data_IF_597746741981
#
_entry.id   IF_597746741981
#
_cell.length_a   1.000
_cell.length_b   1.000
_cell.length_c   1.000
_cell.angle_alpha   90.00
_cell.angle_beta   90.00
_cell.angle_gamma   90.00
#
_symmetry.space_group_name_H-M   'P 1'
#
loop_
_entity.id
_entity.type
_entity.pdbx_description
1 polymer ?
#
# COMPACT_ATOMS: atom_id res chain seq x y z
N UNK A 1 16.40 4.69 6.56
CA UNK A 1 16.54 3.48 6.70
C UNK A 1 15.20 2.85 5.97
N UNK A 2 14.58 1.92 5.56
CA UNK A 2 13.07 1.38 5.03
C UNK A 2 12.10 1.95 5.51
N UNK A 3 12.52 1.64 7.08
CA UNK A 3 11.07 2.04 8.05
C UNK A 3 10.82 3.63 8.06
N UNK A 4 11.76 4.32 7.44
CA UNK A 4 11.78 5.94 7.71
C UNK A 4 11.43 6.27 6.31
N UNK A 5 11.34 5.47 5.25
CA UNK A 5 10.03 6.47 4.08
C UNK A 5 9.07 5.76 4.65
N UNK A 6 9.00 4.33 4.70
CA UNK A 6 7.37 3.97 5.35
C UNK A 6 6.98 5.26 6.54
N UNK A 7 7.47 5.36 7.18
CA UNK A 7 6.92 6.11 7.87
C UNK A 7 6.67 8.13 7.76
N UNK A 8 7.46 8.64 6.41
CA UNK A 8 7.21 9.52 5.67
C UNK A 8 6.11 9.31 4.51
N UNK A 9 5.61 8.58 4.37
CA UNK A 9 4.89 8.37 3.26
C UNK A 9 3.61 8.22 3.90
N UNK A 10 3.51 7.61 5.46
CA UNK A 10 1.90 7.61 6.39
C UNK A 10 1.89 9.48 6.45
N UNK A 11 2.84 9.86 6.82
CA UNK A 11 2.82 11.17 7.45
C UNK A 11 2.22 12.13 6.23
N UNK A 12 2.37 12.21 5.19
CA UNK A 12 2.19 12.35 3.62
C UNK A 12 0.20 12.39 3.49
N UNK A 13 0.11 11.69 4.10
CA UNK A 13 -1.84 10.67 4.01
C UNK A 13 -2.57 11.39 5.41
N UNK A 14 -3.11 12.00 4.88
CA UNK A 14 -4.15 12.84 6.06
C UNK A 14 -4.68 12.04 6.89
N UNK A 15 -5.26 10.76 6.90
CA UNK A 15 -5.97 9.82 7.54
C UNK A 15 -4.77 8.59 8.26
N UNK A 16 -3.91 8.90 8.00
CA UNK A 16 -2.29 8.48 8.89
C UNK A 16 -1.56 9.35 9.02
N UNK A 17 -1.38 10.44 8.68
CA UNK A 17 -0.49 11.35 9.81
C UNK A 17 -0.37 11.57 11.25
N UNK A 18 0.76 11.03 11.39
CA UNK A 18 1.28 11.03 12.92
C UNK A 18 0.99 9.67 13.72
N UNK A 19 0.30 8.70 12.71
CA UNK A 19 0.73 7.48 12.93
C UNK A 19 2.43 7.30 13.46
N UNK A 20 1.98 6.75 15.06
CA UNK A 20 3.38 6.66 15.87
C UNK A 20 3.38 4.73 15.87
N UNK A 21 2.13 4.04 16.02
CA UNK A 21 2.53 2.82 16.27
C UNK A 21 3.17 1.94 15.92
N UNK A 22 3.50 0.68 15.60
CA UNK A 22 4.57 -0.27 14.65
C UNK A 22 4.53 -0.53 13.84
N UNK A 23 5.28 -0.54 12.63
CA UNK A 23 5.21 -0.97 11.21
C UNK A 23 5.93 -2.33 11.21
N UNK A 24 5.31 -3.08 10.32
CA UNK A 24 5.37 -4.48 10.08
C UNK A 24 5.54 -4.92 8.98
N UNK A 25 6.36 -5.26 8.07
CA UNK A 25 6.77 -5.42 7.43
C UNK A 25 6.62 -6.33 6.67
N UNK A 26 5.63 -6.41 5.37
CA UNK A 26 5.32 -7.57 4.57
C UNK A 26 6.04 -8.15 3.38
N UNK A 27 5.34 -9.33 3.11
CA UNK A 27 5.79 -9.62 2.16
C UNK A 27 5.73 -8.56 0.55
N UNK A 28 6.43 -8.90 -0.16
CA UNK A 28 6.44 -8.20 -1.72
C UNK A 28 7.84 -8.45 -2.26
N UNK A 29 7.38 -8.26 -3.80
CA UNK A 29 8.06 -8.57 -4.79
C UNK A 29 8.89 -7.51 -5.13
N UNK A 30 8.09 -6.78 -5.42
CA UNK A 30 8.40 -5.30 -6.17
C UNK A 30 8.64 -4.12 -5.31
N UNK A 31 7.05 -4.33 -4.71
CA UNK A 31 6.54 -3.38 -3.77
C UNK A 31 7.14 -3.47 -2.48
N UNK A 32 7.28 -2.06 -1.51
CA UNK A 32 7.36 -2.16 -0.50
C UNK A 32 5.85 -2.27 0.50
N UNK A 33 6.05 -3.25 1.28
CA UNK A 33 4.71 -3.35 1.96
C UNK A 33 4.28 -3.49 3.50
N UNK A 34 3.54 -2.71 4.02
CA UNK A 34 3.87 -2.93 5.56
C UNK A 34 2.58 -2.78 5.97
N UNK A 35 2.56 -3.19 6.97
CA UNK A 35 1.01 -3.12 7.81
C UNK A 35 1.30 -1.93 9.51
N UNK A 36 -0.13 -0.95 9.42
CA UNK A 36 0.04 0.16 9.85
C UNK A 36 -1.30 -0.15 10.89
N UNK A 37 -1.54 -0.48 12.43
CA UNK A 37 -2.50 -1.09 12.75
C UNK A 37 -3.60 -1.66 11.74
N UNK A 38 -4.78 -1.15 10.99
CA UNK A 38 -5.94 -1.68 10.03
C UNK A 38 -5.60 -1.78 8.69
N UNK A 39 -4.37 -1.34 8.38
CA UNK A 39 -4.16 -0.44 7.21
C UNK A 39 -2.85 -1.50 7.05
N UNK A 40 -2.99 -1.49 5.01
CA UNK A 40 -1.74 -1.57 4.32
C UNK A 40 -1.65 -0.56 3.95
N UNK A 41 0.36 -0.11 3.32
CA UNK A 41 0.52 0.70 3.26
C UNK A 41 1.57 -0.07 1.95
N UNK A 42 1.26 0.63 0.76
CA UNK A 42 2.14 0.22 -0.51
C UNK A 42 3.05 0.94 -0.87
N UNK A 43 4.00 1.13 -0.96
CA UNK A 43 5.09 1.98 -1.46
C UNK A 43 6.07 1.36 -2.61
N UNK A 44 5.67 1.98 -4.15
CA UNK A 44 6.35 1.43 -5.36
C UNK A 44 7.87 1.17 -4.97
N UNK A 45 8.52 0.09 -5.96
CA UNK A 45 9.40 -0.41 -5.87
C UNK A 45 10.53 0.47 -6.65
N UNK A 46 11.72 0.83 -6.32
CA UNK A 46 12.47 1.70 -6.82
C UNK A 46 12.68 1.42 -8.74
N UNK A 47 12.54 2.27 -9.51
CA UNK A 47 12.70 1.35 -11.10
C UNK A 47 11.62 0.84 -11.53
N UNK A 48 10.64 0.66 -11.06
CA UNK A 48 9.10 0.58 -11.46
C UNK A 48 8.37 1.51 -12.12
N UNK A 49 8.61 2.58 -12.15
CA UNK A 49 7.93 3.70 -12.73
C UNK A 49 8.06 3.71 -14.34
N UNK A 50 9.33 2.47 -14.74
CA UNK A 50 9.40 2.70 -16.17
C UNK A 50 8.56 1.76 -17.15
N UNK A 51 8.09 0.83 -16.56
CA UNK A 51 7.37 -0.14 -16.76
C UNK A 51 5.82 0.26 -16.32
N UNK A 52 5.27 0.52 -14.94
CA UNK A 52 4.08 0.33 -14.28
C UNK A 52 3.42 1.72 -14.40
N UNK A 53 2.64 1.59 -15.09
CA UNK A 53 1.24 2.80 -14.55
C UNK A 53 0.38 2.57 -13.87
N UNK A 54 0.96 3.99 -12.87
CA UNK A 54 0.33 4.07 -11.51
C UNK A 54 -1.33 4.63 -11.96
N UNK A 55 -1.72 5.51 -12.95
CA UNK A 55 -2.80 5.65 -13.38
C UNK A 55 -3.84 4.66 -13.32
N UNK A 56 -3.40 3.52 -14.35
CA UNK A 56 -3.80 2.25 -14.17
C UNK A 56 -4.36 1.48 -13.11
N UNK A 57 -3.04 1.01 -12.18
CA UNK A 57 -3.39 0.42 -11.26
C UNK A 57 -4.01 0.76 -10.24
N UNK A 58 -4.23 2.66 -9.92
CA UNK A 58 -4.81 2.86 -8.86
C UNK A 58 -6.55 3.14 -9.87
N UNK A 59 -6.78 2.94 -10.84
CA UNK A 59 -8.42 2.25 -11.70
C UNK A 59 -8.35 1.18 -11.43
N UNK A 60 -7.88 -0.14 -11.60
CA UNK A 60 -7.77 -1.59 -11.72
C UNK A 60 -8.25 -1.88 -9.84
N UNK A 61 -7.28 -0.94 -9.02
CA UNK A 61 -7.36 -1.38 -7.77
C UNK A 61 -8.87 -0.95 -6.87
N UNK A 62 -9.25 0.63 -7.62
CA UNK A 62 -10.39 0.86 -7.31
C UNK A 62 -11.49 -0.30 -7.88
N UNK A 63 -11.77 -0.63 -9.10
CA UNK A 63 -12.21 -1.41 -10.05
C UNK A 63 -12.80 -2.58 -8.78
N UNK A 64 -11.60 -3.52 -8.97
CA UNK A 64 -11.57 -4.71 -7.81
C UNK A 64 -11.63 -4.81 -6.93
N UNK A 65 -11.88 -3.42 -6.09
CA UNK A 65 -12.28 -3.47 -4.60
C UNK A 65 -13.70 -3.27 -4.77
N UNK A 66 -14.15 -2.36 -5.75
CA UNK A 66 -16.03 -2.29 -5.71
C UNK A 66 -16.47 -4.19 -6.45
N UNK A 67 -15.81 -4.57 -6.81
CA UNK A 67 -16.13 -5.83 -7.55
C UNK A 67 -15.88 -6.60 -6.67
N UNK A 68 -15.33 -6.44 -5.00
CA UNK A 68 -15.74 -7.33 -4.17
C UNK A 68 -13.92 -8.40 -3.85
N UNK A 69 -13.71 -8.48 -5.11
CA UNK A 69 -12.31 -9.20 -5.31
C UNK A 69 -11.02 -9.13 -4.65
N UNK A 70 -11.05 -6.88 -4.29
CA UNK A 70 -9.36 -6.86 -3.58
C UNK A 70 -9.85 -6.15 -2.05
N UNK A 71 -9.28 -6.07 -1.54
CA UNK A 71 -9.86 -5.32 -0.11
C UNK A 71 -9.78 -4.02 -0.41
N UNK A 72 -10.56 -3.13 0.15
CA UNK A 72 -10.93 -2.00 0.15
C UNK A 72 -9.67 -0.59 0.35
N UNK A 73 -10.01 -0.02 -0.62
CA UNK A 73 -8.90 1.03 -1.43
C UNK A 73 -9.31 2.19 -0.49
N UNK A 74 -8.48 2.74 -0.07
CA UNK A 74 -8.89 3.89 1.16
C UNK A 74 -7.96 5.33 1.11
N UNK A 75 -6.88 4.95 -0.03
CA UNK A 75 -5.88 6.08 -0.52
C UNK A 75 -5.43 4.92 -1.77
N UNK A 76 -5.22 6.19 -2.85
CA UNK A 76 -4.07 6.01 -3.81
C UNK A 76 -3.95 7.53 -4.35
N UNK A 77 -2.45 7.51 -4.85
CA UNK A 77 -1.44 8.50 -4.85
C UNK A 77 -1.58 8.16 -6.64
N UNK A 78 -2.39 8.41 -7.91
CA UNK A 78 -1.52 8.06 -8.76
C UNK A 78 -0.13 8.78 -9.57
N UNK A 79 0.27 9.75 -8.93
CA UNK A 79 1.97 10.52 -9.10
C UNK A 79 2.94 9.92 -8.58
N UNK A 80 2.64 9.29 -7.43
CA UNK A 80 3.81 8.36 -6.45
C UNK A 80 3.53 7.33 -6.55
N UNK A 81 2.46 6.55 -6.47
CA UNK A 81 2.12 4.88 -6.83
C UNK A 81 1.49 4.91 -5.01
N UNK A 82 2.27 5.33 -4.51
CA UNK A 82 1.43 5.07 -3.12
C UNK A 82 0.12 4.75 -2.77
N UNK A 83 0.23 3.68 -1.89
CA UNK A 83 -1.49 3.26 -1.95
C UNK A 83 -1.72 2.74 -0.24
N UNK A 84 -2.88 2.48 0.38
CA UNK A 84 -3.40 2.08 0.98
C UNK A 84 -4.50 1.71 1.09
N UNK A 85 -4.60 0.30 1.35
CA UNK A 85 -5.48 -0.25 1.75
C UNK A 85 -6.20 -0.64 2.87
N UNK A 86 -7.14 -1.42 3.34
CA UNK A 86 -7.63 -2.34 4.57
C UNK A 86 -7.23 -3.55 4.85
N UNK A 87 -6.42 -3.23 5.82
CA UNK A 87 -5.92 -4.79 6.12
C UNK A 87 -6.70 -5.63 6.43
N UNK A 88 -6.53 -7.04 6.04
CA UNK A 88 -7.53 -8.04 6.45
C UNK A 88 -6.74 -8.82 7.21
N UNK A 89 -6.91 -9.08 8.89
CA UNK A 89 -7.22 -9.72 9.89
C UNK A 89 -7.36 -10.79 9.40
N UNK A 90 -6.88 -11.98 9.91
CA UNK A 90 -6.13 -13.60 9.70
C UNK A 90 -6.10 -14.16 8.40
N UNK A 91 -6.24 -12.90 7.43
CA UNK A 91 -6.32 -13.78 6.68
C UNK A 91 -4.27 -14.41 6.16
N UNK A 92 -4.32 -15.37 5.82
CA UNK A 92 -2.76 -16.12 5.55
C UNK A 92 -2.08 -15.91 3.93
N UNK A 93 -0.95 -15.12 3.69
CA UNK A 93 -0.18 -15.39 2.56
C UNK A 93 -0.23 -16.45 1.75
N UNK A 94 -0.46 -16.51 0.81
CA UNK A 94 0.29 -17.90 -0.14
C UNK A 94 1.40 -17.91 -0.50
N UNK A 95 1.81 -18.48 -0.31
CA UNK A 95 3.48 -19.22 -1.16
C UNK A 95 3.01 -19.67 -2.21
N UNK A 96 4.12 -19.50 -3.37
CA UNK A 96 4.12 -20.34 -4.30
C UNK A 96 4.72 -21.92 -3.74
#
# INVERSE_FOLDING_TARGET
>A
MVTDEARAALDAIPMLAGYSGPLERLGGLTNLVFKAGDFCLRIPGKGTEEYINRANEAVAAREAAKAGVSPEVLHVDPGTGVMVTRYIAGAETMSP
#
